data_IF_115647708837
#
_entry.id   IF_115647708837
#
_cell.length_a   1.000
_cell.length_b   1.000
_cell.length_c   1.000
_cell.angle_alpha   90.00
_cell.angle_beta   90.00
_cell.angle_gamma   90.00
#
_symmetry.space_group_name_H-M   'P 1'
#
loop_
_entity.id
_entity.type
_entity.pdbx_description
1 polymer ?
#
# COMPACT_ATOMS: atom_id res chain seq x y z
N UNK A 1 10.20 -31.41 -3.59
CA UNK A 1 10.27 -29.96 -3.75
C UNK A 1 10.37 -29.91 -2.43
N UNK A 2 11.19 -29.26 -1.94
CA UNK A 2 11.39 -29.16 0.07
C UNK A 2 11.26 -27.43 -0.56
N UNK A 3 9.82 -26.99 0.25
CA UNK A 3 9.65 -25.67 0.24
C UNK A 3 10.82 -24.97 0.96
N UNK A 4 11.37 -23.78 0.22
CA UNK A 4 12.23 -22.61 1.12
C UNK A 4 11.25 -22.25 2.36
N UNK A 5 12.61 -22.41 3.35
CA UNK A 5 11.20 -22.25 4.94
C UNK A 5 12.27 -21.12 5.48
N UNK A 6 11.99 -19.78 5.36
CA UNK A 6 12.30 -18.44 5.91
C UNK A 6 11.89 -18.23 7.24
N UNK A 7 13.31 -18.30 8.09
CA UNK A 7 12.64 -17.64 9.19
C UNK A 7 12.80 -15.96 9.59
N UNK A 8 12.29 -15.42 10.51
CA UNK A 8 12.22 -14.03 10.29
C UNK A 8 12.00 -13.70 11.66
N UNK A 9 12.12 -12.36 12.63
CA UNK A 9 11.27 -11.80 13.58
C UNK A 9 10.14 -11.21 13.35
N UNK A 10 10.05 -10.24 12.38
CA UNK A 10 8.73 -9.74 11.80
C UNK A 10 8.65 -9.78 10.37
N UNK A 11 7.28 -10.16 9.97
CA UNK A 11 6.63 -9.90 8.74
C UNK A 11 6.08 -8.95 8.39
N UNK A 12 6.44 -7.56 7.83
CA UNK A 12 5.60 -6.99 7.32
C UNK A 12 5.28 -7.26 6.07
N UNK A 13 3.46 -7.01 6.24
CA UNK A 13 2.47 -7.53 4.85
C UNK A 13 2.37 -6.13 4.22
N UNK A 14 2.43 -5.56 2.93
CA UNK A 14 2.45 -4.64 2.16
C UNK A 14 3.27 -3.32 2.36
N UNK A 15 3.63 -2.73 0.95
CA UNK A 15 4.96 -2.10 0.48
C UNK A 15 4.27 -0.80 0.35
N UNK A 16 3.14 -0.03 1.09
CA UNK A 16 2.72 1.41 1.13
C UNK A 16 3.37 1.80 2.26
N UNK A 17 2.89 3.10 2.73
CA UNK A 17 2.92 4.30 3.15
C UNK A 17 3.36 3.52 5.00
N UNK A 18 2.44 2.61 5.22
CA UNK A 18 2.85 2.54 6.78
C UNK A 18 3.62 1.16 6.90
N UNK A 19 3.78 0.08 5.51
CA UNK A 19 5.03 -0.79 5.93
C UNK A 19 6.60 -0.65 5.54
N UNK A 20 6.56 0.63 4.48
CA UNK A 20 7.85 1.22 4.61
C UNK A 20 8.28 2.32 5.73
N UNK A 21 7.41 2.99 6.41
CA UNK A 21 7.61 3.31 7.62
C UNK A 21 8.04 2.43 8.93
N UNK A 22 7.68 1.45 8.80
CA UNK A 22 7.61 0.43 9.68
C UNK A 22 9.03 0.15 9.17
N UNK A 23 9.31 -1.01 8.40
CA UNK A 23 10.41 -0.96 8.10
C UNK A 23 11.53 -0.54 8.62
N UNK A 24 11.53 0.99 8.39
CA UNK A 24 12.98 2.08 8.37
C UNK A 24 13.02 1.92 10.01
N UNK A 25 11.80 1.95 10.82
CA UNK A 25 12.17 1.84 12.34
C UNK A 25 12.55 0.78 12.78
N UNK A 26 12.25 -0.53 12.11
CA UNK A 26 12.96 -2.07 12.80
C UNK A 26 14.43 -1.90 11.94
N UNK A 27 14.74 -1.50 10.70
CA UNK A 27 16.20 -1.10 10.89
C UNK A 27 17.19 -0.35 11.37
N UNK A 28 16.30 0.76 12.37
CA UNK A 28 17.04 1.53 13.14
C UNK A 28 16.99 0.98 14.28
N UNK A 29 16.30 0.14 14.63
CA UNK A 29 16.03 -0.58 15.79
C UNK A 29 17.25 -2.02 15.55
N UNK A 30 17.71 -2.05 14.52
CA UNK A 30 18.50 -3.56 14.24
C UNK A 30 17.38 -5.11 14.33
N UNK A 31 15.81 -4.72 14.00
CA UNK A 31 14.96 -5.87 14.19
C UNK A 31 15.19 -6.45 13.27
N UNK A 32 15.37 -7.66 12.68
CA UNK A 32 15.35 -8.75 11.42
C UNK A 32 13.73 -8.71 11.59
N UNK A 33 13.25 -8.27 10.41
CA UNK A 33 12.12 -8.17 9.39
C UNK A 33 12.32 -8.10 7.63
N UNK A 34 10.95 -8.52 7.23
CA UNK A 34 11.21 -8.72 6.00
C UNK A 34 9.36 -7.64 5.44
N UNK A 35 9.83 -6.82 4.26
CA UNK A 35 8.42 -6.29 3.73
C UNK A 35 7.69 -6.89 2.96
N UNK A 36 6.83 -7.69 2.65
CA UNK A 36 6.33 -8.46 1.77
C UNK A 36 4.95 -7.54 0.98
N UNK A 37 5.20 -7.54 -0.62
CA UNK A 37 4.68 -6.72 -1.53
C UNK A 37 3.53 -7.32 -2.60
N UNK A 38 2.56 -7.58 -2.51
CA UNK A 38 2.08 -8.28 -3.47
C UNK A 38 2.18 -7.32 -5.41
N UNK A 39 2.56 -6.62 -5.60
CA UNK A 39 3.18 -5.36 -6.50
C UNK A 39 4.08 -5.15 -6.42
N UNK A 40 4.33 -3.81 -7.38
CA UNK A 40 4.88 -2.86 -6.72
C UNK A 40 5.12 -2.20 -5.47
N UNK A 41 6.40 -1.68 -4.85
CA UNK A 41 5.98 -0.55 -4.03
C UNK A 41 5.19 0.35 -4.21
N UNK A 42 4.33 1.13 -3.46
CA UNK A 42 3.51 1.93 -3.44
C UNK A 42 2.49 1.43 -4.24
N UNK A 43 2.19 0.20 -4.81
CA UNK A 43 0.83 0.47 -5.76
C UNK A 43 -0.71 1.13 -5.74
N UNK A 44 -0.81 1.17 -4.53
CA UNK A 44 -1.91 1.85 -4.11
C UNK A 44 -1.93 3.27 -5.11
N UNK A 45 -1.18 4.09 -4.87
CA UNK A 45 -0.66 5.45 -5.32
C UNK A 45 -0.69 5.17 -6.76
N UNK A 46 0.05 4.51 -7.32
CA UNK A 46 0.47 4.62 -8.86
C UNK A 46 -1.18 4.12 -9.46
N UNK A 47 -1.76 3.18 -9.27
CA UNK A 47 -2.82 2.46 -9.75
C UNK A 47 -4.53 2.47 -9.40
N UNK A 48 -4.42 2.45 -7.72
CA UNK A 48 -5.70 2.93 -7.22
C UNK A 48 -6.48 4.44 -6.79
N UNK A 49 -5.98 5.19 -7.90
CA UNK A 49 -5.80 6.69 -8.03
C UNK A 49 -6.08 7.34 -9.00
N UNK A 50 -6.92 8.54 -8.92
CA UNK A 50 -7.07 9.34 -10.22
C UNK A 50 -6.03 10.19 -10.48
N UNK A 51 -6.09 10.63 -11.63
CA UNK A 51 -4.51 11.10 -12.51
C UNK A 51 -4.01 12.17 -11.81
N UNK A 52 -5.21 13.28 -11.63
CA UNK A 52 -5.16 14.74 -10.92
C UNK A 52 -4.52 14.27 -9.46
N UNK A 53 -4.47 13.25 -8.74
CA UNK A 53 -4.33 13.08 -7.21
C UNK A 53 -2.78 13.64 -6.85
N UNK A 54 -3.34 14.58 -5.94
CA UNK A 54 -1.86 15.23 -4.96
C UNK A 54 -1.80 14.53 -3.67
N UNK A 55 -1.06 14.61 -2.63
CA UNK A 55 -1.08 13.97 -1.39
C UNK A 55 -1.84 15.21 -0.52
N UNK A 56 -2.46 14.86 0.40
CA UNK A 56 -3.02 15.79 1.22
C UNK A 56 -2.83 16.62 1.99
N UNK A 57 -1.37 16.79 2.47
CA UNK A 57 -0.50 17.57 3.25
C UNK A 57 0.39 18.07 1.66
N UNK A 58 1.25 18.86 2.76
CA UNK A 58 2.16 20.08 2.11
C UNK A 58 3.56 18.76 2.20
N UNK A 59 4.70 18.53 1.28
CA UNK A 59 5.82 17.99 1.21
C UNK A 59 6.69 17.62 2.57
N UNK A 60 6.49 18.76 3.13
CA UNK A 60 7.53 19.10 4.60
C UNK A 60 6.44 18.19 5.76
N UNK A 61 5.51 17.95 5.68
CA UNK A 61 4.28 16.88 6.19
C UNK A 61 4.18 15.57 5.75
N UNK A 62 4.32 15.48 4.64
CA UNK A 62 4.01 14.01 4.19
C UNK A 62 5.58 13.21 3.65
N UNK A 63 6.58 13.69 3.86
CA UNK A 63 7.55 13.38 3.90
C UNK A 63 7.93 12.18 5.31
N UNK A 64 8.81 11.41 4.73
CA UNK A 64 9.50 10.23 6.19
C UNK A 64 10.51 10.58 6.49
N UNK A 65 10.52 10.40 7.73
CA UNK A 65 12.08 11.01 8.34
C UNK A 65 13.64 10.27 7.57
N UNK A 66 14.13 11.55 7.47
CA UNK A 66 15.53 11.81 7.13
C UNK A 66 15.47 11.38 5.53
N UNK A 67 14.56 11.89 4.85
CA UNK A 67 14.74 12.28 3.95
C UNK A 67 13.55 12.98 2.75
N UNK A 68 13.59 13.84 2.02
CA UNK A 68 12.87 14.92 1.87
C UNK A 68 12.34 14.52 0.51
N UNK A 69 11.47 14.94 -0.44
CA UNK A 69 10.46 15.01 -1.14
C UNK A 69 11.73 16.08 -2.49
N UNK A 70 11.40 15.09 -3.91
CA UNK A 70 12.53 15.95 -4.78
C UNK A 70 11.58 17.24 -5.03
N UNK A 71 12.43 18.50 -5.68
CA UNK A 71 11.76 19.63 -6.14
C UNK A 71 11.89 20.74 -5.67
N UNK A 72 12.49 20.80 -4.01
CA UNK A 72 12.85 21.61 -3.08
C UNK A 72 11.94 22.66 -3.05
N UNK A 73 10.58 22.41 -3.08
CA UNK A 73 9.17 23.29 -2.40
C UNK A 73 8.52 22.93 -1.59
N UNK A 74 8.99 22.92 -0.30
CA UNK A 74 8.42 22.43 0.97
C UNK A 74 7.35 22.08 1.28
N UNK A 75 6.13 23.60 0.97
CA UNK A 75 4.99 23.70 0.72
C UNK A 75 3.84 23.12 -0.61
N UNK A 76 4.85 22.63 -1.35
CA UNK A 76 4.28 21.93 -2.59
C UNK A 76 3.34 20.68 -2.12
N UNK A 77 2.19 20.32 -2.51
CA UNK A 77 1.67 19.44 -2.80
C UNK A 77 1.82 18.34 -3.65
N UNK A 78 2.33 17.10 -3.53
CA UNK A 78 3.04 16.30 -4.25
C UNK A 78 2.06 15.55 -5.35
N UNK A 79 2.67 15.38 -6.44
CA UNK A 79 1.56 14.20 -7.49
C UNK A 79 1.83 13.18 -6.59
N UNK A 80 0.75 12.22 -6.99
CA UNK A 80 0.95 10.65 -6.77
C UNK A 80 1.85 9.66 -7.41
N UNK A 81 2.38 10.00 -8.45
CA UNK A 81 2.95 9.66 -9.17
C UNK A 81 4.64 9.44 -8.25
N UNK A 82 4.75 11.03 -7.81
CA UNK A 82 6.11 11.40 -7.26
C UNK A 82 6.13 11.05 -5.95
N UNK A 83 5.01 10.33 -5.61
CA UNK A 83 4.71 10.35 -3.89
C UNK A 83 5.37 8.60 -4.39
N UNK A 84 4.90 7.97 -4.69
CA UNK A 84 5.72 6.21 -5.55
C UNK A 84 6.69 6.43 -5.90
N UNK A 85 7.23 7.14 -6.19
CA UNK A 85 8.69 7.27 -6.63
C UNK A 85 9.78 7.09 -5.56
N UNK A 86 9.51 8.09 -4.61
CA UNK A 86 9.98 9.02 -3.05
C UNK A 86 9.76 7.58 -2.43
N UNK A 87 8.74 7.05 -2.36
CA UNK A 87 8.82 5.51 -1.40
C UNK A 87 10.20 4.12 -2.03
N UNK A 88 9.62 4.40 -3.75
CA UNK A 88 10.93 3.64 -3.99
C UNK A 88 12.21 4.00 -3.53
N UNK A 89 12.40 5.27 -3.95
CA UNK A 89 13.38 6.12 -3.46
C UNK A 89 14.33 5.90 -2.09
N UNK A 90 12.75 5.76 -0.90
CA UNK A 90 12.97 5.77 0.51
C UNK A 90 14.10 4.38 0.89
N UNK A 91 13.05 3.46 0.41
CA UNK A 91 13.27 1.75 0.22
C UNK A 91 14.62 1.65 -0.07
N UNK A 92 15.22 1.96 -1.52
CA UNK A 92 16.60 2.52 -1.67
C UNK A 92 18.12 2.61 -0.66
N UNK A 93 17.28 4.08 -0.32
CA UNK A 93 18.15 4.97 0.68
C UNK A 93 18.35 4.43 1.70
N UNK A 94 17.63 3.78 2.51
CA UNK A 94 17.04 3.03 3.87
C UNK A 94 18.07 1.76 3.67
N UNK A 95 18.49 1.32 2.43
CA UNK A 95 18.38 -0.27 1.50
C UNK A 95 17.11 -1.27 2.71
N UNK A 96 16.36 -0.46 3.05
CA UNK A 96 15.04 -1.89 3.21
C UNK A 96 14.70 -3.30 3.02
N UNK A 97 14.36 -3.95 4.07
CA UNK A 97 14.34 -5.25 3.06
C UNK A 97 12.66 -5.70 2.46
N UNK A 98 12.78 -5.28 1.60
CA UNK A 98 11.41 -5.31 0.90
C UNK A 98 11.62 -5.86 -0.30
N UNK A 99 10.62 -6.99 -0.23
CA UNK A 99 10.52 -8.01 -1.21
C UNK A 99 9.04 -8.00 -2.19
N UNK A 100 9.21 -8.00 -3.56
CA UNK A 100 8.03 -7.23 -4.42
C UNK A 100 7.42 -8.77 -5.14
N UNK A 101 6.24 -8.85 -5.45
CA UNK A 101 5.78 -9.79 -6.48
C UNK A 101 5.45 -10.80 -5.73
N UNK A 102 5.38 -10.69 -4.61
CA UNK A 102 4.66 -11.53 -3.09
C UNK A 102 4.02 -11.30 -2.60
N UNK A 103 2.78 -12.78 -2.83
CA UNK A 103 1.18 -12.32 -2.24
C UNK A 103 1.15 -13.45 -0.66
N UNK A 104 0.97 -13.07 0.27
CA UNK A 104 0.72 -13.42 0.95
C UNK A 104 -0.54 -14.15 0.96
N UNK A 105 -0.63 -15.41 1.37
CA UNK A 105 -2.01 -16.28 0.56
C UNK A 105 -3.17 -16.31 2.06
N UNK A 106 -2.58 -17.19 3.30
CA UNK A 106 -2.88 -16.98 4.89
C UNK A 106 -1.31 -16.72 5.51
N UNK A 107 -2.06 -16.43 6.77
CA UNK A 107 -1.17 -16.27 8.21
C UNK A 107 -1.84 -16.92 9.32
N UNK A 108 -1.28 -17.69 9.78
CA UNK A 108 -2.15 -18.70 10.87
C UNK A 108 -1.13 -18.42 12.08
N UNK A 109 -1.54 -18.29 13.43
CA UNK A 109 -0.93 -18.37 14.43
C UNK A 109 -0.76 -20.06 14.55
N UNK A 110 0.55 -19.76 15.29
CA UNK A 110 1.19 -21.65 15.79
C UNK A 110 0.41 -22.27 17.03
N UNK A 111 -0.04 -23.37 16.93
CA UNK A 111 -0.06 -23.95 17.65
C UNK A 111 0.65 -24.48 18.91
N UNK A 112 0.92 -24.29 19.92
CA UNK A 112 2.10 -24.76 21.33
C UNK A 112 3.41 -23.90 20.90
N UNK A 113 3.24 -22.99 20.57
CA UNK A 113 4.84 -22.39 19.88
C UNK A 113 4.58 -20.75 19.44
N UNK A 114 5.52 -19.94 20.27
CA UNK A 114 4.73 -18.23 19.63
C UNK A 114 5.11 -18.19 18.23
N UNK A 115 4.57 -17.70 17.40
CA UNK A 115 4.92 -16.95 16.30
C UNK A 115 3.37 -17.55 15.31
N UNK A 116 3.69 -16.92 13.98
CA UNK A 116 3.21 -17.39 13.19
C UNK A 116 3.73 -18.32 11.84
N UNK A 117 2.97 -18.91 11.26
CA UNK A 117 3.58 -19.83 9.70
C UNK A 117 2.47 -18.92 8.78
N UNK A 118 3.21 -18.26 8.20
CA UNK A 118 3.13 -17.55 6.38
C UNK A 118 3.10 -18.73 5.46
N UNK A 119 1.76 -18.63 4.59
CA UNK A 119 1.79 -19.44 3.07
C UNK A 119 1.59 -17.87 2.47
N UNK A 120 3.05 -17.90 1.08
CA UNK A 120 3.09 -17.07 0.22
C UNK A 120 2.77 -17.42 -1.02
N UNK A 121 2.98 -16.88 -1.82
CA UNK A 121 3.35 -17.37 -3.22
C UNK A 121 4.59 -17.85 -3.95
N UNK A 122 5.62 -17.66 -3.17
CA UNK A 122 7.10 -18.17 -3.07
C UNK A 122 7.77 -18.89 -1.67
N UNK A 123 6.28 -20.28 -1.26
CA UNK A 123 7.04 -20.46 -0.08
C UNK A 123 5.86 -20.12 1.25
N UNK A 124 6.93 -20.98 2.38
CA UNK A 124 6.27 -20.60 3.87
C UNK A 124 6.92 -19.56 4.45
N UNK A 125 6.98 -18.92 5.17
CA UNK A 125 7.59 -17.72 6.03
C UNK A 125 7.16 -18.21 7.34
N UNK A 126 7.80 -18.31 8.28
CA UNK A 126 8.11 -18.57 9.98
C UNK A 126 8.14 -16.72 10.38
N UNK A 127 7.12 -16.50 11.03
CA UNK A 127 8.02 -15.11 11.80
C UNK A 127 7.29 -15.06 13.09
N UNK A 128 7.39 -14.77 14.09
CA UNK A 128 7.57 -14.17 15.45
C UNK A 128 6.36 -13.29 16.04
N UNK A 129 6.63 -12.25 15.01
CA UNK A 129 5.54 -10.67 15.19
C UNK A 129 4.93 -10.98 13.25
N UNK A 130 3.73 -10.28 13.11
CA UNK A 130 3.55 -9.74 11.56
C UNK A 130 2.34 -8.24 12.18
N UNK A 131 2.97 -7.77 11.03
CA UNK A 131 2.36 -6.09 10.96
C UNK A 131 1.73 -6.26 9.53
N UNK A 132 0.75 -6.04 10.02
CA UNK A 132 -0.79 -6.01 8.73
C UNK A 132 -0.72 -4.25 8.00
N UNK A 133 0.15 -4.20 7.04
CA UNK A 133 -0.02 -2.64 6.46
C UNK A 133 -0.41 -2.72 5.16
N UNK A 134 -1.63 -3.53 4.92
CA UNK A 134 -2.15 -4.01 3.88
C UNK A 134 -3.16 -2.63 3.44
N UNK A 135 -3.29 -1.40 4.07
CA UNK A 135 -4.10 -0.61 3.71
C UNK A 135 -5.73 -1.11 3.61
N UNK A 136 -6.29 0.40 3.90
CA UNK A 136 -7.85 0.23 3.88
C UNK A 136 -8.74 -0.14 2.91
N UNK A 137 -8.16 0.23 1.84
CA UNK A 137 -9.50 0.25 0.41
C UNK A 137 -8.98 -0.77 -0.75
N UNK A 138 -8.94 -2.26 0.12
CA UNK A 138 -9.26 -3.69 -0.53
C UNK A 138 -10.48 -3.89 -1.06
N UNK A 139 -11.12 -3.48 -1.03
CA UNK A 139 -12.75 -4.51 -1.67
C UNK A 139 -13.73 -2.44 -1.88
N UNK A 140 -13.53 -2.14 -3.33
CA UNK A 140 -14.59 -1.18 -3.15
C UNK A 140 -15.70 -1.79 -3.10
N UNK A 141 -17.10 -1.09 -2.67
CA UNK A 141 -18.96 -0.86 -2.03
C UNK A 141 -19.08 0.47 -3.48
N UNK A 142 -19.84 -0.10 -3.57
CA UNK A 142 -21.08 0.67 -4.41
C UNK A 142 -22.38 0.47 -3.46
N UNK A 143 -22.74 1.50 -2.85
CA UNK A 143 -24.08 1.49 -1.94
C UNK A 143 -25.24 0.87 -2.78
N UNK A 144 -26.48 -0.03 -2.83
CA UNK A 144 -27.13 -0.34 -3.98
C UNK A 144 -28.04 1.18 -3.07
N UNK A 145 -27.86 2.42 -3.29
CA UNK A 145 -29.02 3.53 -3.46
C UNK A 145 -29.23 3.63 -4.90
N UNK A 146 -28.95 3.23 -6.20
CA UNK A 146 -29.68 3.45 -7.40
C UNK A 146 -30.83 1.90 -7.43
N UNK A 147 -31.83 2.48 -8.25
CA UNK A 147 -32.46 1.37 -8.29
C UNK A 147 -31.84 0.07 -9.57
N UNK A 148 -32.10 -1.03 -9.47
CA UNK A 148 -31.25 -2.04 -9.55
C UNK A 148 -31.47 -1.69 -11.25
N UNK A 149 -33.20 -1.32 -11.75
CA UNK A 149 -33.28 -0.92 -13.07
C UNK A 149 -33.09 0.35 -13.49
N UNK A 150 -31.89 0.95 -12.90
CA UNK A 150 -31.32 2.06 -13.38
C UNK A 150 -30.49 2.48 -14.69
N UNK A 151 -30.73 3.15 -16.11
CA UNK A 151 -29.55 3.18 -16.70
C UNK A 151 -28.68 3.89 -16.50
N UNK A 152 -28.57 4.37 -15.03
CA UNK A 152 -27.32 5.54 -14.71
C UNK A 152 -25.87 4.36 -14.39
N UNK A 153 -25.18 4.86 -15.44
CA UNK A 153 -23.75 4.74 -15.25
C UNK A 153 -22.97 5.01 -13.74
N UNK A 154 -22.80 4.18 -13.04
CA UNK A 154 -22.13 3.86 -11.59
C UNK A 154 -20.40 3.19 -11.54
N UNK A 155 -19.42 3.91 -11.14
CA UNK A 155 -18.38 3.85 -10.68
C UNK A 155 -17.86 4.00 -9.60
N UNK A 156 -17.45 3.18 -8.95
CA UNK A 156 -16.19 3.55 -7.75
C UNK A 156 -14.94 4.31 -7.97
N UNK A 157 -15.19 5.31 -6.88
CA UNK A 157 -13.70 6.10 -7.34
C UNK A 157 -12.36 5.25 -7.36
N UNK A 158 -12.26 4.20 -6.73
CA UNK A 158 -11.28 3.20 -7.15
C UNK A 158 -11.20 2.53 -8.66
N UNK A 159 -12.19 3.09 -9.55
CA UNK A 159 -11.52 2.96 -10.77
C UNK A 159 -12.22 4.49 -11.90
N UNK A 160 -11.86 5.19 -10.96
CA UNK A 160 -12.14 6.98 -11.62
C UNK A 160 -10.46 7.41 -11.80
N UNK A 161 -10.52 7.28 -13.21
CA UNK A 161 -9.25 8.05 -13.22
C UNK A 161 -8.97 9.32 -13.74
N UNK A 162 -9.88 9.57 -15.24
CA UNK A 162 -10.23 11.17 -14.99
C UNK A 162 -11.34 11.05 -15.71
N UNK A 163 -11.48 12.52 -15.98
CA UNK A 163 -13.19 13.02 -16.71
C UNK A 163 -13.66 12.19 -18.41
N UNK A 164 -12.51 11.90 -18.53
CA UNK A 164 -12.73 11.25 -20.06
C UNK A 164 -13.47 9.59 -19.94
N UNK A 165 -13.17 9.13 -18.74
CA UNK A 165 -13.94 7.94 -18.46
C UNK A 165 -15.70 7.69 -18.40
N UNK A 166 -15.94 9.06 -18.46
CA UNK A 166 -17.40 9.25 -17.94
C UNK A 166 -18.32 9.58 -19.29
N UNK A 167 -19.41 9.10 -19.11
CA UNK A 167 -20.07 9.56 -20.41
C UNK A 167 -20.63 11.20 -20.36
N UNK A 168 -20.86 11.65 -21.55
CA UNK A 168 -21.73 12.79 -21.69
C UNK A 168 -22.75 13.14 -20.42
N UNK A 169 -23.04 13.87 -19.93
CA UNK A 169 -23.86 14.27 -18.96
C UNK A 169 -23.62 15.21 -17.44
N UNK A 170 -24.86 15.02 -16.94
CA UNK A 170 -24.69 15.31 -14.89
C UNK A 170 -23.68 14.04 -14.30
N UNK A 171 -23.20 14.74 -13.39
CA UNK A 171 -22.34 13.85 -12.36
C UNK A 171 -22.88 14.10 -11.57
N UNK A 172 -23.21 12.97 -9.84
CA UNK A 172 -23.93 12.97 -8.69
C UNK A 172 -22.46 12.09 -8.27
N UNK A 173 -21.73 13.23 -7.11
CA UNK A 173 -20.58 12.56 -6.59
C UNK A 173 -21.44 12.01 -5.03
N UNK A 174 -21.42 10.41 -4.86
CA UNK A 174 -21.98 9.77 -3.56
C UNK A 174 -20.64 9.88 -2.35
N UNK A 175 -20.43 10.29 -1.44
CA UNK A 175 -19.63 10.67 -0.16
C UNK A 175 -18.58 12.23 -0.25
N UNK A 176 -18.04 12.05 0.76
CA UNK A 176 -17.24 13.41 1.17
C UNK A 176 -15.70 12.90 1.73
N UNK A 177 -15.54 11.62 1.77
CA UNK A 177 -14.45 11.00 2.63
C UNK A 177 -13.21 11.48 2.08
N UNK A 178 -12.22 12.00 2.61
CA UNK A 178 -11.00 12.21 2.52
C UNK A 178 -10.19 10.56 2.66
#
# INVERSE_FOLDING_TARGET
>A
MTVEKTNIDTLIVGGGQAGIAMSEHLTKLGISHLVIEKNRIAEAWRSGRWDSLVANGPAWHDRFPGMEFKGGNPDSFIPKDDVAEYFEDYVRAFNLPVRTGVEVKSAVRNSGRPGFTIETTEGVIEAQRIVAATGPFQKPVIPPIAPKESSLHQIHSARYYNPQQLPEGAVLVVGAGS
#
